data_IF_403055311161
#
_entry.id   IF_403055311161
#
_cell.length_a   1.000
_cell.length_b   1.000
_cell.length_c   1.000
_cell.angle_alpha   90.00
_cell.angle_beta   90.00
_cell.angle_gamma   90.00
#
_symmetry.space_group_name_H-M   'P 1'
#
loop_
_entity.id
_entity.type
_entity.pdbx_description
1 polymer ?
#
# COMPACT_ATOMS: atom_id res chain seq x y z
N UNK A 1 57.64 -9.26 6.64
CA UNK A 1 56.72 -9.70 5.45
C UNK A 1 55.32 -10.30 5.72
N UNK A 2 54.90 -10.44 7.33
CA UNK A 2 53.17 -10.93 7.53
C UNK A 2 52.39 -10.05 7.17
N UNK A 3 52.70 -8.36 7.06
CA UNK A 3 51.51 -7.09 6.60
C UNK A 3 51.04 -7.26 5.45
N UNK A 4 51.85 -7.55 4.14
CA UNK A 4 51.14 -7.70 2.99
C UNK A 4 49.95 -9.29 3.36
N UNK A 5 50.38 -10.30 3.69
CA UNK A 5 49.35 -11.36 3.70
C UNK A 5 48.13 -10.78 4.68
N UNK A 6 48.68 -10.19 5.78
CA UNK A 6 47.24 -9.59 6.33
C UNK A 6 46.39 -8.79 5.65
N UNK A 7 46.74 -7.58 5.02
CA UNK A 7 46.17 -6.61 4.35
C UNK A 7 45.43 -7.24 2.94
N UNK A 8 45.96 -8.21 2.45
CA UNK A 8 45.09 -9.61 1.52
C UNK A 8 44.20 -9.80 1.83
N UNK A 9 44.52 -11.18 3.08
CA UNK A 9 43.09 -11.36 3.91
C UNK A 9 41.87 -10.21 4.39
N UNK A 10 42.65 -9.15 5.12
CA UNK A 10 41.37 -7.87 5.05
C UNK A 10 40.72 -7.92 4.13
N UNK A 11 41.33 -7.33 2.58
CA UNK A 11 40.42 -7.02 1.70
C UNK A 11 39.45 -7.89 1.29
N UNK A 12 40.13 -9.97 1.30
CA UNK A 12 39.00 -10.94 0.84
C UNK A 12 37.65 -10.72 2.38
N UNK A 13 38.33 -10.72 2.96
CA UNK A 13 36.74 -10.43 4.46
C UNK A 13 35.97 -9.76 3.87
N UNK A 14 36.61 -8.17 3.62
CA UNK A 14 35.22 -7.01 3.42
C UNK A 14 34.56 -7.26 2.40
N UNK A 15 35.29 -7.98 1.41
CA UNK A 15 34.71 -8.12 -0.02
C UNK A 15 33.27 -9.20 0.30
N UNK A 16 33.64 -10.31 0.96
CA UNK A 16 32.94 -11.66 1.57
C UNK A 16 32.12 -10.71 2.08
N UNK A 17 31.99 -10.42 3.33
CA UNK A 17 31.14 -9.23 3.86
C UNK A 17 30.41 -8.52 3.43
N UNK A 18 30.99 -8.00 2.20
CA UNK A 18 29.56 -6.74 1.29
C UNK A 18 29.17 -7.92 0.44
N UNK A 19 29.42 -9.04 0.15
CA UNK A 19 28.26 -9.78 -0.75
C UNK A 19 27.52 -10.76 0.09
N UNK A 20 27.79 -10.89 1.26
CA UNK A 20 26.64 -11.32 2.20
C UNK A 20 25.81 -10.64 3.19
N UNK A 21 26.15 -9.55 2.98
CA UNK A 21 25.22 -8.79 3.95
C UNK A 21 24.59 -7.19 3.05
N UNK A 22 25.57 -7.45 1.65
CA UNK A 22 25.47 -5.85 1.33
C UNK A 22 23.59 -5.82 0.41
N UNK A 23 23.14 -7.31 0.33
CA UNK A 23 21.77 -7.47 -0.19
C UNK A 23 20.67 -6.89 1.17
N UNK A 24 20.48 -5.73 1.62
CA UNK A 24 19.23 -5.49 2.16
C UNK A 24 18.30 -5.93 1.65
N UNK A 25 17.02 -6.36 2.73
CA UNK A 25 16.06 -7.00 2.45
C UNK A 25 15.31 -5.65 1.36
N UNK A 26 14.35 -6.62 0.64
CA UNK A 26 13.74 -5.59 -0.38
C UNK A 26 12.26 -5.56 0.13
N UNK A 27 12.30 -4.40 1.21
CA UNK A 27 11.07 -4.75 2.16
C UNK A 27 10.11 -3.46 0.98
N UNK A 28 8.79 -4.23 1.06
CA UNK A 28 7.80 -3.30 0.20
C UNK A 28 7.54 -2.69 0.80
N UNK A 29 7.90 -1.46 0.01
CA UNK A 29 7.14 0.36 0.67
C UNK A 29 5.50 -0.04 0.86
N UNK A 30 4.71 -0.95 1.09
CA UNK A 30 3.32 -1.18 1.07
C UNK A 30 2.76 -1.84 -0.05
N UNK A 31 1.83 -2.68 -0.12
CA UNK A 31 1.28 -3.86 -0.56
C UNK A 31 0.58 -2.71 -2.31
N UNK A 32 0.14 -3.55 -2.78
CA UNK A 32 -0.45 -2.77 -4.18
C UNK A 32 -1.97 -3.27 -4.34
N UNK A 33 -3.04 -3.14 -4.18
CA UNK A 33 -4.32 -3.51 -3.56
C UNK A 33 -5.32 -2.71 -4.00
N UNK A 34 -6.49 -2.67 -3.97
CA UNK A 34 -7.25 -2.18 -4.26
C UNK A 34 -8.90 -2.33 -3.10
N UNK A 35 -8.57 -0.99 -2.15
CA UNK A 35 -9.36 -0.37 -1.16
C UNK A 35 -10.60 -0.45 -1.24
N UNK A 36 -11.68 -0.78 -0.43
CA UNK A 36 -13.03 -0.55 -0.19
C UNK A 36 -13.46 0.15 0.53
N UNK A 37 -14.36 1.11 0.20
CA UNK A 37 -14.66 2.31 1.04
C UNK A 37 -16.13 2.68 1.14
N UNK A 38 -17.07 2.87 1.89
CA UNK A 38 -17.97 3.10 2.38
C UNK A 38 -18.54 4.72 2.40
N UNK A 39 -19.46 5.41 1.74
CA UNK A 39 -19.51 6.95 2.02
C UNK A 39 -20.35 6.49 3.73
N UNK A 40 -19.78 8.13 4.17
CA UNK A 40 -19.94 8.84 5.18
C UNK A 40 -20.93 10.13 5.13
N UNK A 41 -22.11 10.20 4.64
CA UNK A 41 -22.01 11.74 4.64
C UNK A 41 -20.93 12.22 3.72
N UNK A 42 -20.44 12.67 3.61
CA UNK A 42 -19.68 13.39 2.52
C UNK A 42 -17.98 13.08 2.19
N UNK A 43 -17.53 12.27 2.95
CA UNK A 43 -16.04 11.65 3.35
C UNK A 43 -16.36 10.56 3.19
N UNK A 44 -14.91 9.69 3.42
CA UNK A 44 -14.72 7.99 3.03
C UNK A 44 -14.94 7.74 4.26
N UNK A 45 -15.13 6.65 4.71
CA UNK A 45 -14.72 5.44 5.69
C UNK A 45 -14.84 4.32 5.26
N UNK A 46 -13.53 3.87 5.66
CA UNK A 46 -13.26 2.29 5.00
C UNK A 46 -14.00 1.06 5.29
N UNK A 47 -14.04 0.57 4.79
CA UNK A 47 -15.41 -0.47 4.87
C UNK A 47 -14.68 -1.07 5.28
N UNK A 48 -15.53 -1.58 6.53
CA UNK A 48 -15.90 -2.82 7.70
C UNK A 48 -16.31 -4.62 6.54
N UNK A 49 -16.82 -4.30 5.70
CA UNK A 49 -17.40 -5.43 5.05
C UNK A 49 -16.64 -5.71 3.94
N UNK A 50 -16.51 -6.54 3.62
CA UNK A 50 -15.67 -6.96 1.96
C UNK A 50 -17.24 -6.48 0.95
N UNK A 51 -16.73 -6.29 -0.20
CA UNK A 51 -17.70 -5.62 -1.78
C UNK A 51 -18.64 -6.66 -2.12
N UNK A 52 -18.93 -8.45 -1.60
CA UNK A 52 -19.51 -8.82 -1.93
C UNK A 52 -20.65 -9.36 -1.07
N UNK A 53 -20.19 -8.82 0.40
CA UNK A 53 -21.07 -8.85 1.34
C UNK A 53 -22.27 -7.49 1.90
N UNK A 54 -21.21 -6.64 1.35
CA UNK A 54 -22.24 -5.13 1.79
C UNK A 54 -23.23 -5.74 1.10
N UNK A 55 -24.52 -4.72 1.29
CA UNK A 55 -25.55 -4.40 0.56
C UNK A 55 -26.01 -3.28 0.80
N UNK A 56 -25.77 -2.30 -0.50
CA UNK A 56 -25.83 -0.61 -0.09
C UNK A 56 -27.67 -0.39 -0.37
N UNK A 57 -27.47 0.64 0.57
CA UNK A 57 -29.20 0.80 0.06
C UNK A 57 -28.86 1.73 -1.23
N UNK A 58 -30.30 2.10 -1.69
CA UNK A 58 -30.27 3.27 -2.90
C UNK A 58 -29.69 4.51 -2.51
N UNK A 59 -29.39 4.95 -3.58
CA UNK A 59 -28.36 6.43 -3.12
C UNK A 59 -27.25 6.15 -2.61
N UNK A 60 -26.63 5.51 -2.13
CA UNK A 60 -25.75 5.21 -1.30
C UNK A 60 -24.37 5.43 -2.56
N UNK A 61 -23.05 5.59 -1.95
CA UNK A 61 -22.07 5.60 -2.77
C UNK A 61 -20.91 4.81 -2.40
N UNK A 62 -20.54 3.57 -3.22
CA UNK A 62 -19.07 2.89 -2.79
C UNK A 62 -18.17 3.13 -3.60
N UNK A 63 -16.71 3.49 -2.81
CA UNK A 63 -15.59 3.60 -3.25
C UNK A 63 -14.49 2.23 -3.62
N UNK A 64 -13.72 2.53 -4.54
CA UNK A 64 -12.72 1.47 -5.35
C UNK A 64 -11.68 2.38 -4.98
N UNK A 65 -10.34 2.12 -4.25
CA UNK A 65 -8.82 2.95 -4.93
C UNK A 65 -7.98 1.83 -4.84
N UNK A 66 -7.73 1.81 -5.86
CA UNK A 66 -5.71 1.12 -6.10
C UNK A 66 -4.76 2.08 -6.09
N UNK A 67 -4.26 1.66 -5.27
CA UNK A 67 -2.28 2.56 -4.61
C UNK A 67 -2.03 1.87 -3.78
N UNK A 68 -0.76 2.11 -3.90
CA UNK A 68 0.67 1.30 -3.04
C UNK A 68 -0.37 2.51 -1.42
N UNK A 69 -0.62 1.05 -0.44
CA UNK A 69 -0.47 1.23 0.93
C UNK A 69 0.14 0.57 2.07
N UNK A 70 0.23 -0.04 3.32
CA UNK A 70 0.64 -0.44 4.35
C UNK A 70 -0.18 -1.16 4.53
N UNK A 71 -1.38 -0.77 5.10
CA UNK A 71 -2.06 -1.60 5.68
C UNK A 71 -3.70 -0.45 5.04
N UNK A 72 -4.87 -1.06 5.70
CA UNK A 72 -6.11 -0.35 5.77
C UNK A 72 -6.14 0.79 6.53
N UNK A 73 -5.23 0.83 7.93
CA UNK A 73 -5.16 2.18 8.20
C UNK A 73 -4.72 3.53 7.59
N UNK A 74 -3.47 3.15 6.72
CA UNK A 74 -2.93 4.33 6.27
C UNK A 74 -3.14 4.14 4.51
N UNK A 75 -4.14 3.38 4.42
CA UNK A 75 -4.87 3.43 2.61
C UNK A 75 -5.58 4.40 2.16
N UNK A 76 -4.66 4.98 1.16
CA UNK A 76 -5.39 6.20 0.48
C UNK A 76 -7.03 5.89 -0.16
N UNK A 77 -7.81 7.15 0.31
CA UNK A 77 -9.28 6.96 -0.07
C UNK A 77 -9.15 7.51 -1.53
N UNK A 78 -10.80 7.26 -1.98
CA UNK A 78 -10.74 7.69 -3.30
C UNK A 78 -10.88 9.45 -3.12
N UNK A 79 -10.32 10.04 -4.71
CA UNK A 79 -10.20 11.18 -4.78
C UNK A 79 -11.14 12.14 -4.77
N UNK A 80 -12.68 11.54 -5.15
CA UNK A 80 -13.87 12.32 -5.67
C UNK A 80 -14.52 11.86 -4.29
N UNK A 81 -15.00 12.81 -4.11
CA UNK A 81 -16.27 13.07 -2.83
C UNK A 81 -17.16 11.55 -2.88
N UNK A 82 -17.88 11.26 -2.00
CA UNK A 82 -19.47 10.13 -2.45
C UNK A 82 -20.33 10.92 -2.69
N UNK A 83 -20.67 11.73 -3.89
CA UNK A 83 -21.56 11.95 -3.89
C UNK A 83 -22.24 11.61 -5.21
N UNK A 84 -23.44 10.58 -4.57
CA UNK A 84 -24.29 10.39 -5.08
C UNK A 84 -25.04 10.89 -6.50
N UNK A 85 -25.62 12.26 -6.12
CA UNK A 85 -26.02 13.24 -6.95
C UNK A 85 -25.08 13.53 -8.17
N UNK A 86 -23.95 14.00 -7.87
CA UNK A 86 -23.02 14.52 -9.10
C UNK A 86 -22.69 13.29 -9.52
N UNK A 87 -22.52 11.84 -9.17
CA UNK A 87 -21.79 10.70 -9.94
C UNK A 87 -23.04 9.98 -10.72
N UNK A 88 -24.23 10.03 -10.43
CA UNK A 88 -25.42 9.28 -10.89
C UNK A 88 -26.47 10.41 -11.59
N UNK A 89 -25.98 11.76 -11.22
CA UNK A 89 -27.04 12.63 -12.09
C UNK A 89 -28.72 12.56 -12.23
N UNK A 90 -29.02 12.06 -13.28
CA UNK A 90 -30.50 11.98 -13.06
C UNK A 90 -30.99 10.26 -13.57
N UNK A 91 -29.83 9.74 -13.02
CA UNK A 91 -30.25 8.23 -12.50
C UNK A 91 -31.00 8.00 -11.07
N UNK A 92 -32.43 7.80 -10.69
CA UNK A 92 -33.24 7.17 -9.84
C UNK A 92 -32.05 6.57 -8.57
#
# INVERSE_FOLDING_TARGET
MLRTPIAALLTTLLAASAVLFGAGGAEAAGYRYWSFWEANGKDWAYATQGPALLRPDDGTVQGFRFSVSEDSADADQPRRAPDFGAICADTP
#
